data_IF_600628087893
#
_entry.id   IF_600628087893
#
_cell.length_a   1.000
_cell.length_b   1.000
_cell.length_c   1.000
_cell.angle_alpha   90.00
_cell.angle_beta   90.00
_cell.angle_gamma   90.00
#
_symmetry.space_group_name_H-M   'P 1'
#
loop_
_entity.id
_entity.type
_entity.pdbx_description
1 polymer ?
#
# COMPACT_ATOMS: atom_id res chain seq x y z
N UNK A 1 1.02 3.20 14.14
CA UNK A 1 0.56 2.13 13.86
C UNK A 1 0.61 1.39 12.51
N UNK A 2 1.02 0.19 12.71
CA UNK A 2 2.04 -0.72 11.87
C UNK A 2 1.30 -1.99 11.24
N UNK A 3 1.03 -2.39 10.28
CA UNK A 3 0.36 -3.70 9.45
C UNK A 3 1.22 -4.22 8.89
N UNK A 4 1.88 -5.02 8.71
CA UNK A 4 2.78 -6.25 7.92
C UNK A 4 2.00 -7.47 7.41
N UNK A 5 2.30 -7.82 6.33
CA UNK A 5 1.89 -8.92 5.57
C UNK A 5 3.02 -9.63 4.77
N UNK A 6 3.55 -10.89 4.38
CA UNK A 6 4.47 -11.52 4.32
C UNK A 6 4.49 -12.63 3.35
N UNK A 7 4.71 -12.96 2.20
CA UNK A 7 4.35 -14.44 1.47
C UNK A 7 5.64 -14.46 0.23
N UNK A 8 6.00 -15.99 0.17
CA UNK A 8 6.88 -16.91 0.00
C UNK A 8 6.93 -17.14 -1.28
N UNK A 9 7.42 -16.79 -2.79
CA UNK A 9 6.89 -16.60 -3.55
C UNK A 9 8.65 -17.93 -4.86
N UNK A 10 8.25 -18.73 -5.62
CA UNK A 10 9.19 -18.90 -6.49
C UNK A 10 9.81 -18.77 -7.26
N UNK A 11 10.27 -17.68 -7.45
CA UNK A 11 10.52 -16.67 -8.61
C UNK A 11 12.04 -15.58 -8.74
N UNK A 12 12.79 -15.98 -9.08
CA UNK A 12 13.91 -14.31 -9.24
C UNK A 12 13.15 -12.89 -8.46
N UNK A 13 14.38 -12.49 -8.17
CA UNK A 13 14.19 -11.07 -7.27
C UNK A 13 13.13 -10.28 -8.49
N UNK A 14 13.86 -10.55 -9.76
CA UNK A 14 13.76 -9.39 -10.97
C UNK A 14 12.26 -9.25 -11.41
N UNK A 15 11.93 -10.71 -11.46
CA UNK A 15 10.55 -10.93 -12.25
C UNK A 15 9.43 -10.23 -10.92
N UNK A 16 9.77 -11.14 -9.31
CA UNK A 16 8.65 -10.35 -8.46
C UNK A 16 8.88 -8.68 -7.92
N UNK A 17 9.69 -8.08 -8.45
CA UNK A 17 9.81 -6.66 -8.87
C UNK A 17 8.91 -6.30 -9.81
N UNK A 18 9.04 -6.66 -11.10
CA UNK A 18 8.70 -6.08 -12.29
C UNK A 18 6.89 -6.41 -11.96
N UNK A 19 6.60 -7.98 -11.76
CA UNK A 19 5.36 -8.04 -11.19
C UNK A 19 4.51 -7.42 -10.29
N UNK A 20 4.95 -7.12 -9.30
CA UNK A 20 5.14 -6.07 -8.15
C UNK A 20 4.39 -4.44 -8.67
N UNK A 21 5.62 -3.97 -9.50
CA UNK A 21 5.69 -3.11 -10.32
C UNK A 21 4.74 -2.67 -10.90
N UNK A 22 4.20 -3.90 -11.94
CA UNK A 22 2.98 -3.69 -12.60
C UNK A 22 1.54 -4.46 -12.00
N UNK A 23 1.75 -4.57 -10.54
CA UNK A 23 0.74 -4.81 -10.11
C UNK A 23 -1.07 -4.20 -10.39
N UNK A 24 -1.55 -4.68 -11.48
CA UNK A 24 -3.13 -4.36 -10.86
C UNK A 24 -4.06 -5.11 -10.32
N UNK A 25 -4.04 -4.20 -9.00
CA UNK A 25 -5.05 -4.75 -7.86
C UNK A 25 -6.50 -4.83 -8.59
N UNK A 26 -7.17 -4.70 -9.68
CA UNK A 26 -8.42 -4.27 -10.76
C UNK A 26 -8.83 -5.59 -10.34
N UNK A 27 -7.97 -6.83 -10.61
CA UNK A 27 -7.92 -8.34 -11.25
C UNK A 27 -9.00 -8.54 -9.95
N UNK A 28 -8.71 -8.32 -8.82
CA UNK A 28 -9.31 -8.40 -7.88
C UNK A 28 -10.91 -8.03 -7.19
N UNK A 29 -11.86 -8.59 -7.01
CA UNK A 29 -13.38 -8.30 -7.03
C UNK A 29 -13.18 -7.59 -5.67
N UNK A 30 -12.67 -8.35 -4.61
CA UNK A 30 -12.40 -7.77 -3.15
C UNK A 30 -12.31 -6.59 -2.98
N UNK A 31 -10.84 -6.32 -3.44
CA UNK A 31 -9.96 -4.85 -3.55
C UNK A 31 -11.35 -3.49 -4.29
N UNK A 32 -11.93 -4.26 -5.45
CA UNK A 32 -12.73 -3.04 -6.11
C UNK A 32 -14.06 -2.92 -5.25
N UNK A 33 -13.90 -4.02 -4.91
CA UNK A 33 -15.66 -3.88 -3.84
C UNK A 33 -15.63 -2.67 -2.93
N UNK A 34 -14.58 -3.13 -2.24
CA UNK A 34 -13.83 -2.35 -0.94
C UNK A 34 -13.29 -0.58 -1.11
N UNK A 35 -12.67 -0.79 -2.43
CA UNK A 35 -12.36 0.89 -2.81
C UNK A 35 -13.60 1.59 -3.25
N UNK A 36 -14.64 0.79 -3.84
CA UNK A 36 -16.07 1.29 -4.19
C UNK A 36 -16.56 1.98 -3.32
N UNK A 37 -17.45 0.54 -2.02
CA UNK A 37 -17.46 1.47 -1.09
C UNK A 37 -16.72 2.52 -0.20
N UNK A 38 -15.90 2.61 -0.31
CA UNK A 38 -14.73 3.84 0.02
C UNK A 38 -15.01 5.47 -1.14
N UNK A 39 -15.64 5.32 -1.72
CA UNK A 39 -16.01 6.16 -2.78
C UNK A 39 -14.50 6.47 -3.54
N UNK A 40 -13.65 5.48 -3.67
CA UNK A 40 -12.49 5.55 -4.45
C UNK A 40 -12.63 5.31 -5.47
N UNK A 41 -12.22 6.06 -6.77
CA UNK A 41 -11.82 5.84 -8.38
C UNK A 41 -11.19 4.41 -7.92
N UNK A 42 -12.44 2.81 -9.49
CA UNK A 42 -11.56 1.68 -9.46
C UNK A 42 -10.56 1.93 -10.87
N UNK A 43 -9.98 3.52 -10.92
CA UNK A 43 -8.59 3.41 -11.58
C UNK A 43 -7.87 3.07 -10.59
N UNK A 44 -7.68 3.73 -9.39
CA UNK A 44 -7.01 3.57 -8.44
C UNK A 44 -5.80 2.55 -8.31
N UNK A 45 -6.24 1.49 -8.76
CA UNK A 45 -5.90 0.18 -8.80
C UNK A 45 -4.15 -0.58 -9.32
N UNK A 46 -3.55 0.50 -10.24
CA UNK A 46 -2.49 -0.12 -10.55
C UNK A 46 -1.51 1.00 -9.32
N UNK A 47 0.10 0.56 -8.79
CA UNK A 47 0.56 1.38 -8.95
C UNK A 47 1.31 2.71 -9.38
N UNK A 48 1.50 2.86 -10.61
CA UNK A 48 1.61 4.03 -11.18
C UNK A 48 -0.10 4.64 -11.19
N UNK A 49 -1.22 4.10 -11.18
CA UNK A 49 -2.15 5.03 -10.69
C UNK A 49 -2.69 5.45 -9.42
N UNK A 50 -2.14 4.34 -8.70
CA UNK A 50 -1.81 5.59 -6.95
C UNK A 50 -1.48 7.00 -6.80
N UNK A 51 -0.36 7.39 -7.95
CA UNK A 51 0.03 8.62 -7.69
C UNK A 51 -1.35 9.27 -8.39
N UNK A 52 -2.48 9.13 -9.57
CA UNK A 52 -3.65 9.67 -9.57
C UNK A 52 -4.44 10.50 -8.53
N UNK A 53 -4.33 9.25 -7.61
CA UNK A 53 -5.40 9.59 -6.23
C UNK A 53 -4.62 9.67 -5.19
N UNK A 54 -3.60 10.27 -5.60
CA UNK A 54 -2.63 11.39 -4.31
C UNK A 54 -1.21 10.38 -3.29
N UNK A 55 -1.37 9.06 -3.63
CA UNK A 55 0.09 8.38 -3.31
C UNK A 55 1.38 9.41 -3.92
N UNK A 56 2.35 9.29 -3.27
CA UNK A 56 4.21 9.78 -3.97
C UNK A 56 4.42 8.87 -3.78
N UNK A 57 5.19 8.30 -4.48
CA UNK A 57 6.72 7.28 -4.46
C UNK A 57 7.85 8.24 -3.43
N UNK A 58 8.22 7.44 -2.30
CA UNK A 58 9.02 8.13 -1.23
C UNK A 58 10.37 7.95 -1.71
N UNK A 59 10.32 6.95 -1.88
CA UNK A 59 11.46 5.84 -2.36
C UNK A 59 11.08 4.47 -3.21
N UNK A 60 12.39 4.43 -4.14
CA UNK A 60 12.24 3.23 -5.12
C UNK A 60 13.44 2.97 -5.23
N UNK A 61 14.02 1.27 -4.84
CA UNK A 61 15.01 1.17 -4.59
C UNK A 61 14.78 -0.20 -5.57
N UNK A 62 14.60 -1.01 -6.89
CA UNK A 62 14.73 -2.04 -7.25
C UNK A 62 15.77 -2.59 -7.33
N UNK A 63 16.05 -4.26 -7.14
CA UNK A 63 14.35 -4.75 -7.17
C UNK A 63 14.21 -5.04 -5.90
N UNK A 64 14.57 -3.77 -4.60
CA UNK A 64 14.71 -3.92 -3.18
C UNK A 64 13.54 -3.73 -2.71
N UNK A 65 12.91 -2.60 -2.74
CA UNK A 65 11.92 -1.92 -2.32
C UNK A 65 11.41 -0.76 -3.29
N UNK A 66 10.39 -0.66 -2.49
CA UNK A 66 9.38 0.51 -3.12
C UNK A 66 8.32 1.14 -1.84
N UNK A 67 8.37 2.51 -1.81
CA UNK A 67 7.28 2.75 -0.59
C UNK A 67 6.73 4.15 -0.82
N UNK A 68 5.86 3.62 -0.67
CA UNK A 68 5.01 4.81 -0.77
C UNK A 68 4.14 5.79 0.14
N UNK A 69 3.84 7.22 0.02
CA UNK A 69 3.26 7.84 1.03
C UNK A 69 1.84 8.52 0.47
N UNK A 70 1.28 8.61 1.55
CA UNK A 70 0.23 9.26 1.58
C UNK A 70 -0.31 10.15 2.59
N UNK A 71 -1.16 11.37 2.10
CA UNK A 71 -1.42 12.10 3.27
C UNK A 71 -3.31 12.52 2.88
N UNK A 72 -4.09 12.44 4.82
CA UNK A 72 -5.14 12.70 4.04
C UNK A 72 -5.44 12.83 5.70
N UNK A 73 -6.92 12.83 5.78
CA UNK A 73 -8.10 12.16 7.28
C UNK A 73 -8.79 10.98 6.71
N UNK A 74 -8.14 9.55 6.71
CA UNK A 74 -8.63 8.34 6.43
C UNK A 74 -9.95 7.90 7.17
N UNK A 75 -10.17 8.63 8.58
CA UNK A 75 -11.68 8.46 9.11
C UNK A 75 -12.88 8.85 8.67
N UNK A 76 -12.53 10.25 7.47
CA UNK A 76 -13.31 10.42 6.74
C UNK A 76 -13.64 10.05 5.55
N UNK A 77 -15.21 10.07 5.09
CA UNK A 77 -15.85 9.39 3.84
C UNK A 77 -15.06 9.55 2.68
N UNK A 78 -14.67 11.15 2.20
CA UNK A 78 -13.81 10.94 1.20
C UNK A 78 -12.06 10.90 1.57
N UNK A 79 -11.69 10.51 2.31
CA UNK A 79 -10.55 10.31 2.90
C UNK A 79 -9.84 11.52 2.86
N UNK A 80 -10.30 12.91 2.50
CA UNK A 80 -9.99 14.58 2.45
C UNK A 80 -8.28 14.13 1.76
N UNK A 81 -7.88 13.52 0.70
CA UNK A 81 -6.58 13.25 0.60
C UNK A 81 -6.03 14.44 -0.16
N UNK A 82 -4.59 15.08 0.82
CA UNK A 82 -3.93 16.08 0.19
C UNK A 82 -2.19 15.06 -0.53
N UNK A 83 -2.76 15.38 -1.87
CA UNK A 83 -0.97 15.53 -2.16
C UNK A 83 0.09 16.01 -2.06
N UNK A 84 0.72 14.94 -1.51
CA UNK A 84 2.46 15.18 -1.00
C UNK A 84 3.49 14.74 -1.66
N UNK A 85 4.62 15.43 -2.17
CA UNK A 85 5.58 14.68 -2.84
C UNK A 85 6.72 14.38 -2.16
N UNK A 86 7.59 13.59 -2.42
CA UNK A 86 9.08 13.03 -1.78
C UNK A 86 9.39 13.78 -0.38
N UNK A 87 9.57 15.04 -0.92
CA UNK A 87 10.06 16.38 -0.52
C UNK A 87 9.28 16.78 0.58
N UNK A 88 8.10 16.97 0.59
CA UNK A 88 7.01 17.67 1.34
C UNK A 88 6.39 16.56 3.00
N UNK A 89 6.25 15.25 2.09
CA UNK A 89 5.97 14.30 3.34
C UNK A 89 6.25 13.82 4.45
N UNK A 90 7.77 13.62 4.66
CA UNK A 90 8.52 14.13 5.72
C UNK A 90 8.25 14.98 6.92
N UNK A 91 8.00 16.48 6.01
CA UNK A 91 7.62 17.99 6.34
C UNK A 91 6.52 17.96 7.41
N UNK A 92 5.58 17.29 6.25
CA UNK A 92 3.74 17.42 6.94
C UNK A 92 3.44 17.51 8.12
N UNK A 93 2.86 17.89 8.75
CA UNK A 93 2.90 18.32 10.34
C UNK A 93 1.69 18.89 10.84
N UNK A 94 0.36 18.92 9.54
CA UNK A 94 -0.77 19.47 9.97
C UNK A 94 -1.86 19.27 10.94
N UNK A 95 -2.24 19.65 12.20
CA UNK A 95 -3.01 19.42 12.65
C UNK A 95 -4.24 18.88 11.86
N UNK A 96 -4.96 17.93 12.90
CA UNK A 96 -6.18 16.97 12.08
C UNK A 96 -5.96 16.11 11.04
N UNK A 97 -4.71 15.93 10.45
CA UNK A 97 -4.70 15.00 9.67
C UNK A 97 -3.62 13.42 9.60
N UNK A 98 -3.82 12.63 8.96
CA UNK A 98 -2.53 11.72 9.31
C UNK A 98 -1.64 11.41 8.01
N UNK A 99 -0.60 10.50 8.33
CA UNK A 99 0.51 10.33 7.42
C UNK A 99 0.36 8.74 7.33
N UNK A 100 0.13 8.16 5.89
CA UNK A 100 0.26 6.85 5.75
C UNK A 100 1.79 6.46 4.82
N UNK A 101 2.57 5.48 5.23
CA UNK A 101 3.65 5.26 4.18
C UNK A 101 3.49 3.72 4.30
N UNK A 102 3.23 3.06 2.86
CA UNK A 102 3.48 1.90 2.26
C UNK A 102 3.84 1.41 1.72
N UNK A 103 5.10 0.10 1.66
CA UNK A 103 6.10 -0.45 0.55
C UNK A 103 5.63 -1.99 0.83
N UNK A 104 6.73 -2.04 -0.31
CA UNK A 104 6.80 -3.59 -0.96
C UNK A 104 8.12 -3.52 -0.32
N UNK A 105 9.17 -4.89 -0.15
CA UNK A 105 9.67 -4.98 0.14
C UNK A 105 10.23 -6.38 -0.23
N UNK A 106 11.27 -6.79 -1.26
CA UNK A 106 11.92 -7.59 -1.73
C UNK A 106 12.78 -8.45 -1.37
N UNK A 107 13.01 -9.59 -0.50
CA UNK A 107 13.96 -10.45 -0.19
C UNK A 107 14.01 -11.40 -0.64
N UNK A 108 15.33 -11.42 -1.38
CA UNK A 108 16.62 -12.65 -1.91
C UNK A 108 16.52 -13.93 -0.86
N UNK A 109 15.60 -14.66 -0.90
CA UNK A 109 16.79 -16.01 -0.08
C UNK A 109 17.61 -16.73 -0.81
N UNK A 110 18.10 -16.63 -1.55
CA UNK A 110 18.70 -17.46 -2.45
C UNK A 110 17.98 -18.87 -3.01
N UNK A 111 18.53 -19.16 -4.55
CA UNK A 111 18.20 -20.30 -4.91
C UNK A 111 16.59 -20.15 -5.84
N UNK A 112 16.48 -19.03 -6.43
CA UNK A 112 15.18 -18.89 -6.53
C UNK A 112 14.05 -18.35 -6.18
N UNK A 113 14.13 -18.32 -4.74
CA UNK A 113 13.30 -17.98 -3.11
C UNK A 113 13.15 -16.54 -3.59
N UNK A 114 11.75 -16.08 -2.84
CA UNK A 114 11.92 -14.69 -2.38
C UNK A 114 10.81 -14.56 -1.50
N UNK A 115 11.38 -13.84 -0.53
CA UNK A 115 9.91 -13.35 0.50
C UNK A 115 9.96 -11.74 -0.10
N UNK A 116 8.32 -11.70 -0.38
CA UNK A 116 7.76 -10.45 -0.36
C UNK A 116 6.75 -10.09 0.57
N UNK A 117 7.13 -9.22 1.07
CA UNK A 117 6.46 -8.08 2.20
C UNK A 117 6.04 -7.10 1.82
N UNK A 118 4.91 -6.43 2.50
CA UNK A 118 4.40 -4.98 2.68
C UNK A 118 4.06 -4.40 3.85
N UNK A 119 4.37 -3.29 3.78
CA UNK A 119 3.59 -2.67 5.86
C UNK A 119 3.64 -1.76 5.43
N UNK A 120 2.25 -1.37 6.47
CA UNK A 120 1.77 0.24 6.00
C UNK A 120 1.85 0.77 7.98
N UNK A 121 2.19 1.74 7.60
CA UNK A 121 2.73 2.19 8.75
C UNK A 121 1.95 3.74 8.77
N UNK A 122 1.09 3.84 9.73
CA UNK A 122 0.29 5.31 10.05
C UNK A 122 0.71 6.28 10.99
N UNK A 123 0.87 7.49 11.02
CA UNK A 123 1.24 8.54 12.13
C UNK A 123 0.11 9.69 11.77
N UNK A 124 -0.89 9.29 12.93
CA UNK A 124 -1.40 10.47 13.23
C UNK A 124 -0.56 11.92 13.70
N UNK A 125 -1.06 13.00 12.75
CA UNK A 125 -0.27 14.05 13.50
C UNK A 125 -0.79 14.79 14.99
N UNK A 126 -2.18 14.28 15.19
CA UNK A 126 -2.87 15.05 17.16
C UNK A 126 -3.39 14.19 17.39
N UNK A 127 -3.96 14.10 18.89
CA UNK A 127 -4.31 13.09 19.55
C UNK A 127 -5.48 12.90 19.10
N UNK A 128 -6.51 13.86 18.57
CA UNK A 128 -8.04 13.53 18.55
C UNK A 128 -8.60 12.94 16.85
N UNK A 129 -7.22 13.36 16.03
CA UNK A 129 -6.80 12.47 14.24
C UNK A 129 -6.68 11.01 15.28
N UNK A 130 -6.02 10.72 15.91
CA UNK A 130 -5.50 9.43 16.53
C UNK A 130 -6.47 8.94 17.30
N UNK A 131 -7.35 9.29 17.80
CA UNK A 131 -8.80 8.76 18.32
C UNK A 131 -9.62 8.58 17.94
N UNK A 132 -9.78 9.25 16.10
CA UNK A 132 -10.57 8.99 15.02
C UNK A 132 -10.53 7.79 14.06
N UNK A 133 -8.92 7.75 14.42
CA UNK A 133 -8.54 6.81 13.26
C UNK A 133 -8.00 5.72 14.09
N UNK A 134 -7.79 5.49 15.22
CA UNK A 134 -7.96 3.83 16.07
C UNK A 134 -9.78 3.83 15.90
N UNK A 135 -10.78 4.35 16.38
CA UNK A 135 -12.20 3.60 16.03
C UNK A 135 -12.66 3.68 14.65
N UNK A 136 -12.23 4.24 13.58
CA UNK A 136 -11.91 4.23 12.13
C UNK A 136 -11.52 2.50 11.59
N UNK A 137 -10.58 2.11 12.73
CA UNK A 137 -9.71 1.23 12.20
C UNK A 137 -9.73 -0.03 13.00
N UNK A 138 -10.92 -0.23 13.98
CA UNK A 138 -11.40 -1.31 14.50
C UNK A 138 -12.22 -1.81 13.61
N UNK A 139 -12.89 -1.06 12.87
CA UNK A 139 -13.71 -1.62 11.86
C UNK A 139 -13.22 -1.92 10.33
N UNK A 140 -12.06 -0.87 9.96
CA UNK A 140 -11.46 -1.45 8.90
C UNK A 140 -9.92 -1.86 8.57
N UNK A 141 -9.83 -2.36 10.04
CA UNK A 141 -7.99 -2.75 9.99
C UNK A 141 -8.12 -4.87 8.91
N UNK A 142 -9.85 -5.24 9.55
CA UNK A 142 -9.62 -7.04 9.01
C UNK A 142 -10.02 -6.76 7.60
N UNK A 143 -10.63 -5.70 6.59
CA UNK A 143 -10.65 -5.30 5.58
C UNK A 143 -9.22 -5.01 4.80
N UNK A 144 -8.89 -4.24 5.22
CA UNK A 144 -7.52 -3.78 4.92
C UNK A 144 -6.49 -5.06 4.92
N UNK A 145 -6.18 -5.45 6.15
CA UNK A 145 -5.56 -6.97 6.00
C UNK A 145 -6.02 -8.00 4.79
N UNK A 146 -6.79 -8.07 4.13
CA UNK A 146 -7.47 -8.94 3.42
C UNK A 146 -7.17 -8.00 2.02
N UNK A 147 -7.07 -6.65 1.68
CA UNK A 147 -6.44 -6.27 0.84
C UNK A 147 -5.34 -6.27 0.14
N UNK A 148 -4.45 -6.49 1.40
CA UNK A 148 -2.96 -6.76 1.64
C UNK A 148 -2.39 -8.28 1.22
N UNK A 149 -2.87 -8.87 1.53
CA UNK A 149 -3.18 -10.38 1.41
C UNK A 149 -3.07 -11.06 0.02
N UNK A 150 -4.30 -10.11 -0.29
CA UNK A 150 -4.74 -11.05 -2.20
C UNK A 150 -3.79 -9.90 -2.96
N UNK A 151 -3.11 -8.81 -2.86
CA UNK A 151 -2.05 -7.84 -3.22
C UNK A 151 -1.15 -8.99 -3.37
N UNK A 152 -0.78 -9.32 -2.45
CA UNK A 152 0.41 -10.27 -2.13
C UNK A 152 0.25 -11.51 -3.30
N UNK A 153 -0.63 -12.33 -2.94
CA UNK A 153 -1.52 -13.47 -3.88
C UNK A 153 -1.11 -13.03 -5.12
N UNK A 154 -1.82 -11.91 -5.63
CA UNK A 154 -1.95 -12.05 -7.08
C UNK A 154 -0.24 -11.30 -7.48
N UNK A 155 0.47 -10.91 -6.68
CA UNK A 155 1.74 -10.66 -7.66
C UNK A 155 2.54 -12.22 -7.42
N UNK A 156 2.17 -13.26 -6.31
CA UNK A 156 2.89 -14.53 -6.74
C UNK A 156 2.51 -15.47 -7.57
N UNK A 157 1.03 -15.42 -8.19
CA UNK A 157 0.81 -16.23 -8.73
C UNK A 157 1.10 -15.53 -10.44
N UNK A 158 1.26 -14.25 -10.61
CA UNK A 158 1.88 -13.67 -11.49
C UNK A 158 3.71 -13.86 -11.91
N UNK A 159 4.28 -13.90 -10.62
CA UNK A 159 5.82 -13.94 -10.82
C UNK A 159 5.89 -15.29 -10.96
N UNK A 160 5.37 -16.67 -10.50
CA UNK A 160 5.77 -17.94 -10.53
C UNK A 160 5.04 -18.21 -11.86
N UNK A 161 4.48 -17.58 -12.73
CA UNK A 161 3.91 -17.89 -13.85
C UNK A 161 4.63 -17.28 -15.23
N UNK A 162 5.41 -16.21 -14.59
CA UNK A 162 6.59 -15.74 -15.39
C UNK A 162 7.89 -16.10 -15.35
N UNK A 163 8.19 -17.31 -14.58
CA UNK A 163 9.24 -17.36 -14.25
C UNK A 163 9.56 -18.98 -14.76
#
# INVERSE_FOLDING_TARGET
MVSRQEIEIQAPAGIVYAEMRALDMSRSWVIRTLFTLRGLPKSAITLDALSGVGFAVLSEEPPHEIVLGLTGQFWTLSGRLLRTNAEDFPNFSESGYAKAAWNFSVKDEGGGKVTLATETRVLCLDEVSRKRFLRYWSVISLFSGWIRNEALRLIKESAECAA
#
